data_IF_513383308404
#
_entry.id   IF_513383308404
#
_cell.length_a   1.000
_cell.length_b   1.000
_cell.length_c   1.000
_cell.angle_alpha   90.00
_cell.angle_beta   90.00
_cell.angle_gamma   90.00
#
_symmetry.space_group_name_H-M   'P 1'
#
loop_
_entity.id
_entity.type
_entity.pdbx_description
1 polymer ?
#
# COMPACT_ATOMS: atom_id res chain seq x y z
N UNK A 1 -15.04 -40.97 25.14
CA UNK A 1 -14.24 -40.12 24.40
C UNK A 1 -14.58 -39.42 23.49
N UNK A 2 -14.63 -38.19 23.57
CA UNK A 2 -15.16 -37.20 22.79
C UNK A 2 -14.16 -36.16 22.24
N UNK A 3 -13.90 -35.88 20.90
CA UNK A 3 -12.46 -35.60 20.46
C UNK A 3 -12.83 -34.40 20.79
N UNK A 4 -11.44 -33.23 21.31
CA UNK A 4 -11.30 -31.81 21.19
C UNK A 4 -11.33 -31.28 19.76
N UNK A 5 -12.44 -30.28 19.61
CA UNK A 5 -12.37 -29.54 18.73
C UNK A 5 -11.21 -28.45 18.56
N UNK A 6 -10.20 -28.87 17.67
CA UNK A 6 -9.26 -27.67 17.34
C UNK A 6 -9.96 -26.54 16.90
N UNK A 7 -9.31 -25.42 17.26
CA UNK A 7 -9.60 -23.88 17.26
C UNK A 7 -9.00 -23.36 16.26
N UNK A 8 -9.75 -23.29 14.82
CA UNK A 8 -9.47 -23.06 13.54
C UNK A 8 -8.49 -21.86 13.34
N UNK A 9 -8.41 -21.17 14.42
CA UNK A 9 -7.17 -19.92 13.87
C UNK A 9 -6.34 -20.02 14.34
N UNK A 10 -5.58 -21.41 14.82
CA UNK A 10 -4.24 -22.11 14.97
C UNK A 10 -3.10 -21.70 13.99
N UNK A 11 -3.92 -21.52 12.44
CA UNK A 11 -2.47 -20.95 11.93
C UNK A 11 -1.61 -20.41 11.75
N UNK A 12 -0.78 -21.46 12.25
CA UNK A 12 1.13 -20.61 12.40
C UNK A 12 1.28 -19.43 11.87
N UNK A 13 0.35 -18.23 12.06
CA UNK A 13 0.70 -17.12 11.48
C UNK A 13 2.34 -16.63 11.41
N UNK A 14 2.58 -16.84 9.87
CA UNK A 14 3.68 -16.50 9.11
C UNK A 14 4.27 -15.14 9.47
N UNK A 15 4.86 -14.27 10.96
CA UNK A 15 5.54 -13.09 10.69
C UNK A 15 6.17 -12.55 9.38
N UNK A 16 5.29 -12.52 8.19
CA UNK A 16 6.27 -11.39 7.24
C UNK A 16 7.40 -10.62 7.86
N UNK A 17 8.85 -11.18 7.17
CA UNK A 17 9.89 -10.34 7.76
C UNK A 17 9.60 -9.02 7.57
N UNK A 18 10.11 -7.99 7.94
CA UNK A 18 9.53 -6.60 7.93
C UNK A 18 10.37 -6.24 5.81
N UNK A 19 9.90 -5.55 5.27
CA UNK A 19 10.36 -5.67 4.01
C UNK A 19 11.98 -4.92 4.28
N UNK A 20 12.70 -5.02 3.78
CA UNK A 20 14.07 -3.77 3.49
C UNK A 20 13.65 -3.17 2.63
N UNK A 21 14.59 -2.13 2.61
CA UNK A 21 15.12 -0.87 2.14
C UNK A 21 15.34 -1.79 0.27
N UNK A 22 16.03 -2.90 0.06
CA UNK A 22 16.50 -3.02 -0.86
C UNK A 22 15.72 -4.15 -1.69
N UNK A 23 14.73 -4.38 -0.91
CA UNK A 23 13.24 -5.23 -1.23
C UNK A 23 12.52 -4.23 -2.15
N UNK A 24 12.84 -3.45 -1.52
CA UNK A 24 11.55 -2.86 -1.41
C UNK A 24 11.73 -1.69 -3.09
N UNK A 25 13.39 -1.51 -3.08
CA UNK A 25 13.92 -0.69 -4.40
C UNK A 25 13.88 -1.63 -5.70
N UNK A 26 13.63 -3.17 -5.70
CA UNK A 26 13.92 -3.96 -6.54
C UNK A 26 12.49 -4.21 -6.74
N UNK A 27 11.29 -4.54 -5.88
CA UNK A 27 10.29 -4.24 -6.47
C UNK A 27 9.71 -3.41 -7.12
N UNK A 28 9.95 -2.11 -6.70
CA UNK A 28 10.13 -0.52 -7.51
C UNK A 28 10.27 -0.46 -9.06
N UNK A 29 11.80 -1.03 -9.02
CA UNK A 29 12.68 -1.42 -10.39
C UNK A 29 11.92 -1.96 -11.47
N UNK A 30 10.66 -2.73 -11.48
CA UNK A 30 9.89 -3.79 -12.33
C UNK A 30 9.31 -2.97 -12.74
N UNK A 31 8.64 -1.87 -11.79
CA UNK A 31 7.47 -0.58 -12.27
C UNK A 31 7.84 0.33 -13.60
N UNK A 32 7.48 0.29 -14.57
CA UNK A 32 7.28 1.31 -15.42
C UNK A 32 6.38 2.79 -14.73
N UNK A 33 5.72 2.65 -14.41
CA UNK A 33 4.77 3.52 -14.03
C UNK A 33 3.86 4.80 -15.15
N UNK A 34 4.07 3.68 -16.25
CA UNK A 34 3.37 4.38 -17.37
C UNK A 34 1.78 3.97 -17.13
N UNK A 35 1.22 2.90 -16.32
CA UNK A 35 -0.17 2.66 -16.46
C UNK A 35 -0.78 2.97 -15.21
N UNK A 36 -2.15 3.40 -15.03
CA UNK A 36 -2.41 3.45 -14.08
C UNK A 36 -2.50 2.26 -12.34
N UNK A 37 -2.36 1.02 -12.90
CA UNK A 37 -2.10 -0.15 -12.08
C UNK A 37 -0.50 0.24 -11.78
N UNK A 38 0.62 0.90 -12.30
CA UNK A 38 1.49 0.81 -11.72
C UNK A 38 2.19 1.95 -11.08
N UNK A 39 1.66 2.47 -11.09
CA UNK A 39 1.15 4.08 -10.27
C UNK A 39 0.71 3.78 -8.96
N UNK A 40 -0.41 3.23 -9.26
CA UNK A 40 -0.81 2.68 -7.93
C UNK A 40 -0.10 1.57 -7.06
N UNK A 41 0.44 0.56 -7.11
CA UNK A 41 1.47 -0.17 -6.96
C UNK A 41 2.68 0.18 -6.58
N UNK A 42 3.36 1.52 -7.07
CA UNK A 42 4.38 2.16 -6.53
C UNK A 42 3.79 2.75 -5.53
N UNK A 43 2.59 3.57 -5.24
CA UNK A 43 1.93 4.67 -4.63
C UNK A 43 1.76 3.45 -2.92
N UNK A 44 1.21 2.22 -3.53
CA UNK A 44 1.06 1.37 -2.28
C UNK A 44 2.32 0.66 -1.50
N UNK A 45 3.22 0.54 -2.16
CA UNK A 45 4.43 0.44 -1.89
C UNK A 45 5.39 1.09 -0.87
N UNK A 46 5.16 2.43 -1.46
CA UNK A 46 6.09 3.48 -0.85
C UNK A 46 5.77 4.01 0.50
N UNK A 47 3.84 4.18 0.50
CA UNK A 47 3.32 4.50 1.21
C UNK A 47 2.99 3.65 2.56
N UNK A 48 2.76 2.45 2.27
CA UNK A 48 2.76 1.11 2.76
C UNK A 48 4.66 1.35 3.54
N UNK A 49 4.89 1.40 3.29
CA UNK A 49 6.75 1.44 3.91
C UNK A 49 6.86 3.15 4.76
N UNK A 50 6.86 4.04 3.93
CA UNK A 50 6.86 5.02 4.84
C UNK A 50 5.63 5.54 6.03
N UNK A 51 4.79 4.46 6.26
CA UNK A 51 3.77 4.52 7.09
C UNK A 51 3.91 3.86 8.40
N UNK A 52 4.40 2.48 7.88
CA UNK A 52 5.10 1.65 8.45
C UNK A 52 3.53 0.67 8.65
N UNK A 53 2.29 1.06 7.49
CA UNK A 53 0.93 0.68 7.51
C UNK A 53 0.89 -1.13 7.13
N UNK A 54 -0.20 -1.70 7.76
CA UNK A 54 0.08 -3.09 7.75
C UNK A 54 -1.50 -2.87 5.94
N UNK A 55 -1.21 -4.35 5.25
CA UNK A 55 -1.71 -4.29 3.73
C UNK A 55 -3.18 -3.60 4.32
N UNK A 56 -4.20 -4.24 5.33
CA UNK A 56 -5.71 -4.11 5.29
C UNK A 56 -5.80 -2.63 5.98
N UNK A 57 -4.40 -1.85 6.81
CA UNK A 57 -5.08 -0.59 7.06
C UNK A 57 -4.56 0.20 5.55
N UNK A 58 -3.64 0.09 4.63
CA UNK A 58 -3.49 0.18 3.05
C UNK A 58 -4.72 0.61 2.43
N UNK A 59 -5.51 -0.91 2.12
CA UNK A 59 -6.30 -1.02 1.78
C UNK A 59 -8.12 -0.37 2.02
N UNK A 60 -7.67 0.16 3.12
CA UNK A 60 -9.28 1.11 3.74
C UNK A 60 -9.15 2.14 3.33
N UNK A 61 -7.84 2.71 3.48
CA UNK A 61 -7.61 4.20 2.62
C UNK A 61 -8.67 4.89 1.72
N UNK A 62 -8.66 5.99 2.19
CA UNK A 62 -9.87 6.83 0.94
C UNK A 62 -8.45 7.94 1.07
N UNK A 63 -9.21 8.83 -0.42
CA UNK A 63 -8.03 10.06 -0.53
C UNK A 63 -7.83 11.13 0.09
N UNK A 64 -9.25 11.10 0.60
CA UNK A 64 -9.27 12.48 2.16
C UNK A 64 -8.73 11.79 3.28
N UNK A 65 -8.33 10.68 3.32
CA UNK A 65 -6.63 10.19 4.30
C UNK A 65 -5.51 11.10 3.72
N UNK A 66 -5.57 10.91 2.94
CA UNK A 66 -3.78 11.85 2.62
C UNK A 66 -3.82 12.86 1.54
N UNK A 67 -3.38 13.94 3.15
CA UNK A 67 -3.64 15.43 2.66
C UNK A 67 -2.31 16.38 2.36
N UNK A 68 -2.08 17.05 1.15
CA UNK A 68 -1.28 17.57 0.83
C UNK A 68 -0.59 18.62 2.12
N UNK A 69 0.49 18.72 2.32
CA UNK A 69 1.11 19.90 3.32
C UNK A 69 2.07 20.49 2.77
N UNK A 70 2.81 21.29 3.48
CA UNK A 70 4.15 22.26 3.06
C UNK A 70 5.42 21.23 2.58
N UNK A 71 5.19 20.27 3.93
CA UNK A 71 6.54 18.96 3.66
C UNK A 71 6.24 18.31 3.57
N UNK A 72 5.17 17.55 2.83
CA UNK A 72 4.45 16.65 1.73
C UNK A 72 3.18 15.95 1.90
N UNK A 73 3.06 14.83 2.72
CA UNK A 73 1.72 14.19 3.16
C UNK A 73 1.50 14.24 4.35
N UNK A 74 0.59 14.72 4.93
CA UNK A 74 -0.25 13.96 5.97
C UNK A 74 -1.24 12.76 5.88
N UNK A 75 -1.28 11.52 6.57
CA UNK A 75 -1.87 10.63 6.01
C UNK A 75 -2.56 10.03 7.52
N UNK A 76 -3.70 9.75 7.39
CA UNK A 76 -4.54 9.42 8.28
C UNK A 76 -4.65 7.59 8.29
N UNK A 77 -4.24 7.13 9.47
CA UNK A 77 -4.30 5.71 9.26
C UNK A 77 -5.24 4.69 9.97
N UNK A 78 -6.11 4.25 10.08
CA UNK A 78 -7.05 3.85 10.67
C UNK A 78 -6.42 2.47 11.53
N UNK A 79 -5.72 2.49 12.82
CA UNK A 79 -4.81 1.13 13.56
C UNK A 79 -5.98 0.13 13.41
N UNK A 80 -6.08 -0.70 12.94
CA UNK A 80 -7.38 -1.85 13.09
C UNK A 80 -7.00 -2.29 14.82
N UNK A 81 -6.15 -2.61 14.57
CA UNK A 81 -5.72 -3.24 16.20
C UNK A 81 -5.94 -2.42 17.26
N UNK A 82 -5.61 -1.34 17.46
CA UNK A 82 -5.40 -0.56 18.16
C UNK A 82 -7.10 0.54 18.21
N UNK A 83 -8.03 0.21 17.40
CA UNK A 83 -8.74 1.02 17.40
C UNK A 83 -9.00 2.29 17.10
N UNK A 84 -7.68 3.29 16.84
CA UNK A 84 -7.86 4.84 16.36
C UNK A 84 -7.40 5.06 15.27
N UNK A 85 -7.55 6.37 14.84
CA UNK A 85 -6.65 6.59 13.85
C UNK A 85 -5.23 7.11 14.37
N UNK A 86 -3.84 7.16 13.58
CA UNK A 86 -2.67 7.65 13.70
C UNK A 86 -2.59 8.70 12.67
N UNK A 87 -2.34 9.94 12.70
CA UNK A 87 -1.55 10.65 11.33
C UNK A 87 -0.10 10.54 11.85
N UNK A 88 0.43 9.97 10.26
CA UNK A 88 1.50 10.10 9.66
C UNK A 88 2.16 11.14 8.93
N UNK A 89 2.72 12.02 9.23
CA UNK A 89 3.62 12.81 8.54
C UNK A 89 4.84 12.26 7.76
N UNK A 90 4.59 12.27 6.07
CA UNK A 90 5.43 11.70 5.27
C UNK A 90 5.43 12.65 4.30
N UNK A 91 7.01 12.86 4.45
CA UNK A 91 8.29 13.64 3.96
C UNK A 91 8.44 13.76 2.53
N UNK A 92 8.79 14.63 1.67
CA UNK A 92 9.12 14.25 0.25
C UNK A 92 10.29 13.44 0.25
N UNK A 93 10.60 12.70 -0.33
CA UNK A 93 11.78 11.76 -0.48
C UNK A 93 13.02 12.43 -1.47
N UNK A 94 14.29 12.69 -1.20
CA UNK A 94 15.14 13.08 -2.16
C UNK A 94 15.69 12.24 -3.58
N UNK A 95 14.89 11.23 -3.89
CA UNK A 95 15.19 10.37 -4.64
C UNK A 95 13.47 10.32 -5.61
N UNK A 96 13.62 10.76 -6.61
CA UNK A 96 12.38 10.67 -7.29
C UNK A 96 11.23 9.20 -7.28
N UNK A 97 12.27 8.03 -7.68
CA UNK A 97 12.16 6.94 -7.84
C UNK A 97 11.59 5.99 -6.26
N UNK A 98 11.81 6.83 -5.47
CA UNK A 98 11.64 5.93 -3.84
C UNK A 98 11.09 7.18 -3.58
N UNK A 99 9.97 8.21 -3.37
CA UNK A 99 9.48 9.21 -2.98
C UNK A 99 8.26 9.42 -3.07
N UNK A 100 7.53 8.72 -1.38
CA UNK A 100 6.11 8.29 -1.45
C UNK A 100 5.24 9.15 -1.72
N UNK A 101 5.94 10.52 -1.78
CA UNK A 101 4.74 11.85 -1.42
C UNK A 101 4.58 12.13 -3.54
N UNK A 102 5.67 11.73 -4.38
CA UNK A 102 5.79 11.82 -5.82
C UNK A 102 4.82 10.48 -5.93
N UNK A 103 4.72 9.34 -5.67
CA UNK A 103 4.33 8.30 -6.11
C UNK A 103 2.75 8.08 -5.66
N UNK A 104 1.92 9.19 -4.61
CA UNK A 104 0.83 9.12 -4.15
C UNK A 104 -0.04 10.68 -5.28
N UNK A 105 1.25 11.72 -5.37
CA UNK A 105 0.98 12.82 -6.37
C UNK A 105 0.58 11.90 -7.88
N UNK A 106 1.12 11.39 -8.30
CA UNK A 106 1.05 10.66 -9.70
C UNK A 106 -0.32 9.81 -9.71
N UNK A 107 -0.39 8.92 -8.62
CA UNK A 107 -1.36 8.17 -8.60
C UNK A 107 -2.81 9.06 -8.44
N UNK A 108 -2.77 10.22 -8.07
CA UNK A 108 -4.14 11.01 -8.13
C UNK A 108 -4.14 11.26 -9.28
N UNK A 109 -3.18 11.82 -9.55
CA UNK A 109 -3.39 12.69 -10.92
C UNK A 109 -3.92 11.82 -12.22
N UNK A 110 -3.42 10.91 -11.84
CA UNK A 110 -3.79 9.55 -13.15
C UNK A 110 -5.31 9.52 -12.73
N UNK A 111 -5.92 9.10 -11.71
CA UNK A 111 -7.11 8.42 -11.18
C UNK A 111 -8.18 10.10 -11.37
N UNK A 112 -7.57 11.07 -11.46
CA UNK A 112 -8.18 12.25 -12.07
C UNK A 112 -8.42 12.20 -13.42
N UNK A 113 -7.45 12.16 -13.76
CA UNK A 113 -7.67 11.97 -15.64
C UNK A 113 -8.27 11.12 -16.22
N UNK A 114 -8.93 9.81 -14.97
CA UNK A 114 -10.30 8.69 -15.71
C UNK A 114 -11.53 9.19 -14.74
N UNK A 115 -11.26 10.19 -14.31
CA UNK A 115 -12.40 10.90 -13.65
C UNK A 115 -13.12 10.13 -12.55
N UNK A 116 -11.79 9.76 -12.01
CA UNK A 116 -12.46 8.87 -10.22
C UNK A 116 -11.42 10.05 -8.86
N UNK A 117 -12.20 11.01 -9.42
CA UNK A 117 -12.05 12.17 -8.00
C UNK A 117 -12.20 12.05 -6.46
N UNK A 118 -13.19 10.89 -5.94
CA UNK A 118 -13.52 10.43 -4.77
C UNK A 118 -13.35 9.39 -4.32
N UNK A 119 -13.81 9.07 -3.11
CA UNK A 119 -13.67 7.29 -2.62
C UNK A 119 -11.76 7.01 -2.09
N UNK A 120 -11.64 5.70 -2.74
CA UNK A 120 -10.84 5.30 -2.61
C UNK A 120 -9.52 5.29 -3.06
N UNK A 121 -8.41 5.70 -2.38
CA UNK A 121 -6.94 5.71 -2.68
C UNK A 121 -6.51 4.21 -3.72
N UNK A 122 -6.72 3.39 -3.42
CA UNK A 122 -5.96 2.10 -3.77
C UNK A 122 -7.30 1.14 -4.11
N UNK A 123 -7.55 1.69 -6.03
CA UNK A 123 -8.66 0.45 -6.24
C UNK A 123 -8.24 -0.23 -7.31
N UNK A 124 -8.92 -1.93 -7.76
CA UNK A 124 -8.56 -2.06 -9.07
C UNK A 124 -8.62 -1.40 -10.38
N UNK A 125 -8.50 -1.61 -11.26
CA UNK A 125 -8.52 -1.28 -12.75
C UNK A 125 -9.72 -1.17 -13.14
N UNK A 126 -11.15 -1.93 -12.45
CA UNK A 126 -11.98 -1.45 -12.27
C UNK A 126 -12.52 -0.47 -11.18
N UNK A 127 -11.92 0.02 -10.77
CA UNK A 127 -12.65 0.70 -9.50
C UNK A 127 -12.88 -0.04 -7.91
N UNK A 128 -12.94 -1.13 -8.07
CA UNK A 128 -13.46 -1.70 -6.72
C UNK A 128 -12.27 -1.81 -5.63
N UNK A 129 -12.69 -1.64 -4.62
CA UNK A 129 -11.65 -1.81 -3.31
C UNK A 129 -10.47 -3.12 -3.80
N UNK A 130 -9.38 -2.64 -3.54
CA UNK A 130 -8.43 -3.30 -3.58
C UNK A 130 -8.56 -4.32 -1.84
N UNK A 131 -8.83 -5.29 -2.25
CA UNK A 131 -8.76 -6.32 -0.83
C UNK A 131 -7.50 -6.38 -0.74
N UNK A 132 -8.02 -7.21 0.64
CA UNK A 132 -6.06 -7.43 1.28
C UNK A 132 -5.53 -8.92 0.34
N UNK A 133 -6.13 -9.87 0.01
CA UNK A 133 -5.90 -10.80 -0.96
C UNK A 133 -4.87 -10.45 -2.39
N UNK A 134 -5.86 -9.49 -2.76
CA UNK A 134 -5.38 -8.17 -3.86
C UNK A 134 -3.89 -7.79 -3.95
N UNK A 135 -4.11 -7.12 -2.56
CA UNK A 135 -2.72 -6.66 -2.76
C UNK A 135 -1.64 -7.85 -2.38
N UNK A 136 -2.12 -8.70 -1.72
CA UNK A 136 -0.99 -9.65 -1.57
C UNK A 136 -0.46 -10.64 -2.97
N UNK A 137 -1.66 -10.74 -3.73
CA UNK A 137 -1.36 -11.07 -4.82
C UNK A 137 -0.52 -10.25 -5.75
N UNK A 138 -0.74 -9.01 -6.12
CA UNK A 138 -0.15 -7.98 -6.20
C UNK A 138 1.94 -7.78 -5.67
N UNK A 139 1.76 -8.11 -4.54
CA UNK A 139 3.16 -7.77 -3.50
C UNK A 139 4.08 -8.89 -4.29
N UNK A 140 3.52 -10.41 -4.28
CA UNK A 140 4.03 -11.32 -4.91
C UNK A 140 4.20 -11.53 -6.04
N UNK A 141 3.02 -10.84 -7.45
CA UNK A 141 3.68 -10.68 -8.63
C UNK A 141 4.87 -9.83 -8.61
N UNK A 142 5.24 -9.04 -8.02
CA UNK A 142 6.26 -7.75 -7.86
C UNK A 142 7.31 -8.54 -7.37
N UNK A 143 7.63 -9.13 -6.23
CA UNK A 143 8.46 -9.89 -5.98
C UNK A 143 9.14 -11.31 -7.00
N UNK A 144 8.48 -11.56 -7.53
CA UNK A 144 8.75 -12.37 -8.50
C UNK A 144 9.16 -11.61 -9.53
N UNK A 145 8.57 -10.79 -10.46
CA UNK A 145 9.24 -9.98 -11.50
C UNK A 145 10.83 -9.34 -10.70
N UNK A 146 11.16 -9.17 -9.75
CA UNK A 146 11.93 -9.02 -9.03
C UNK A 146 13.29 -9.70 -8.70
N UNK A 147 12.80 -11.15 -9.27
CA UNK A 147 13.53 -12.04 -8.69
C UNK A 147 14.03 -12.22 -7.01
N UNK A 148 13.06 -12.14 -6.73
CA UNK A 148 13.17 -12.17 -4.89
C UNK A 148 11.60 -13.38 -4.73
N UNK A 149 12.95 -14.41 -3.93
CA UNK A 149 12.04 -15.48 -3.23
C UNK A 149 11.64 -15.70 -1.99
#
# INVERSE_FOLDING_TARGET
MRGRAQDPDSAVRVEAAPATPDTLRGMLATLDRDTLAEKRDAALLLLGYACAARVSELAALDRDDAVETEDGLLVSVYRRKLKRHDEVAVSCGSHPATCPVRAVRALLAALDAEGRTAGMLFTTASGSRLDEPAVWGLLRSLARRAGLS
#
